data_IF_601597782734
#
_entry.id   IF_601597782734
#
_cell.length_a   1.000
_cell.length_b   1.000
_cell.length_c   1.000
_cell.angle_alpha   90.00
_cell.angle_beta   90.00
_cell.angle_gamma   90.00
#
_symmetry.space_group_name_H-M   'P 1'
#
loop_
_entity.id
_entity.type
_entity.pdbx_description
1 polymer ?
#
# COMPACT_ATOMS: atom_id res chain seq x y z
N UNK A 1 16.56 -4.77 -76.22
CA UNK A 1 15.23 -5.02 -75.36
C UNK A 1 16.14 -5.87 -73.58
N UNK A 2 17.30 -6.32 -73.78
CA UNK A 2 17.62 -7.16 -72.38
C UNK A 2 18.30 -6.20 -71.32
N UNK A 3 18.75 -4.88 -71.93
CA UNK A 3 18.82 -3.63 -70.83
C UNK A 3 18.52 -3.23 -70.02
N UNK A 4 17.01 -3.06 -70.49
CA UNK A 4 16.11 -2.16 -69.92
C UNK A 4 15.08 -3.34 -68.63
N UNK A 5 15.16 -4.77 -68.99
CA UNK A 5 14.77 -5.61 -67.98
C UNK A 5 15.64 -5.49 -66.76
N UNK A 6 16.87 -5.61 -66.82
CA UNK A 6 18.14 -6.01 -66.20
C UNK A 6 18.10 -4.48 -65.29
N UNK A 7 18.11 -3.40 -65.63
CA UNK A 7 18.16 -1.99 -65.12
C UNK A 7 16.95 -1.54 -64.49
N UNK A 8 15.43 -2.23 -64.72
CA UNK A 8 14.38 -2.07 -63.93
C UNK A 8 14.42 -3.02 -62.82
N UNK A 9 14.83 -3.91 -62.98
CA UNK A 9 14.86 -5.69 -62.21
C UNK A 9 16.16 -4.78 -60.89
N UNK A 10 16.83 -4.23 -61.26
CA UNK A 10 17.78 -3.44 -59.97
C UNK A 10 17.55 -3.03 -59.31
N UNK A 11 16.66 -1.71 -59.91
CA UNK A 11 16.32 -0.94 -59.41
C UNK A 11 14.83 -1.28 -58.55
N UNK A 12 14.22 -2.51 -58.62
CA UNK A 12 12.93 -2.95 -58.09
C UNK A 12 13.55 -3.73 -56.83
N UNK A 13 14.40 -4.57 -56.95
CA UNK A 13 15.26 -5.31 -55.98
C UNK A 13 16.12 -4.09 -55.06
N UNK A 14 16.35 -2.92 -54.78
CA UNK A 14 16.64 -1.80 -54.06
C UNK A 14 15.41 -1.39 -53.62
N UNK A 15 14.57 -0.76 -54.44
CA UNK A 15 13.61 0.13 -53.91
C UNK A 15 12.29 -0.57 -52.73
N UNK A 16 12.44 -2.33 -52.47
CA UNK A 16 12.07 -3.01 -51.68
C UNK A 16 11.91 -3.05 -50.53
N UNK A 17 13.65 -3.13 -50.27
CA UNK A 17 14.44 -3.52 -49.19
C UNK A 17 14.16 -1.68 -48.56
N UNK A 18 14.07 -0.76 -49.66
CA UNK A 18 14.07 0.74 -48.70
C UNK A 18 12.96 0.95 -48.34
N UNK A 19 11.98 0.57 -49.28
CA UNK A 19 10.11 1.16 -48.67
C UNK A 19 10.50 0.69 -47.08
N UNK A 20 10.87 -1.04 -47.26
CA UNK A 20 10.57 -1.73 -45.99
C UNK A 20 11.42 -1.57 -44.67
N UNK A 21 12.31 -0.63 -44.81
CA UNK A 21 13.00 -0.04 -43.93
C UNK A 21 12.66 1.61 -43.70
N UNK A 22 12.41 2.22 -44.28
CA UNK A 22 11.42 3.48 -44.03
C UNK A 22 10.22 3.22 -43.28
N UNK A 23 9.25 1.93 -43.64
CA UNK A 23 8.13 1.87 -42.80
C UNK A 23 8.69 1.60 -41.38
N UNK A 24 9.78 0.76 -41.20
CA UNK A 24 9.98 0.18 -40.44
C UNK A 24 10.52 1.01 -39.21
N UNK A 25 10.83 2.18 -39.43
CA UNK A 25 11.37 3.41 -38.98
C UNK A 25 10.75 4.81 -38.60
N UNK A 26 9.76 4.42 -39.79
CA UNK A 26 8.58 6.04 -39.61
C UNK A 26 7.82 6.02 -38.70
N UNK A 27 7.17 7.08 -37.97
CA UNK A 27 6.23 6.88 -37.04
C UNK A 27 4.91 6.38 -37.05
N UNK A 28 4.48 5.03 -36.02
CA UNK A 28 3.41 4.46 -35.72
C UNK A 28 2.49 5.20 -35.70
N UNK A 29 1.19 4.50 -35.71
CA UNK A 29 -0.15 5.42 -35.60
C UNK A 29 -0.95 5.57 -34.53
N UNK A 30 0.26 5.52 -33.34
CA UNK A 30 -0.26 5.33 -32.04
C UNK A 30 -0.45 6.98 -31.31
N UNK A 31 -1.44 7.58 -31.11
CA UNK A 31 -1.24 9.16 -31.44
C UNK A 31 -1.21 9.40 -29.89
N UNK A 32 -1.05 8.58 -28.36
CA UNK A 32 -0.40 8.63 -27.74
C UNK A 32 0.48 7.64 -27.05
N UNK A 33 0.96 8.14 -26.01
CA UNK A 33 1.55 7.09 -24.90
C UNK A 33 0.32 5.93 -24.25
N UNK A 34 0.44 4.75 -24.53
CA UNK A 34 -0.32 3.82 -24.04
C UNK A 34 0.01 2.62 -23.12
N UNK A 35 -0.42 2.08 -22.33
CA UNK A 35 -0.05 0.79 -21.87
C UNK A 35 -0.97 -0.20 -22.60
N UNK A 36 -0.52 -1.49 -23.23
CA UNK A 36 -0.76 -2.47 -23.95
C UNK A 36 -0.99 -3.88 -23.41
N UNK A 37 -1.42 -4.87 -23.57
CA UNK A 37 -1.09 -6.05 -22.93
C UNK A 37 -0.72 -6.82 -23.60
N UNK A 38 0.13 -7.33 -24.01
CA UNK A 38 0.93 -8.33 -24.76
C UNK A 38 0.58 -9.96 -24.24
N UNK A 39 -0.14 -10.61 -24.99
CA UNK A 39 -0.62 -11.68 -24.04
C UNK A 39 0.19 -12.99 -24.38
N UNK A 40 1.35 -14.00 -23.71
CA UNK A 40 1.82 -15.16 -23.79
C UNK A 40 1.41 -15.79 -25.33
N UNK A 41 2.26 -16.20 -25.85
CA UNK A 41 2.21 -17.10 -27.28
C UNK A 41 3.15 -16.70 -28.01
N UNK A 42 2.66 -16.45 -29.62
CA UNK A 42 4.06 -16.56 -30.69
C UNK A 42 3.47 -15.26 -31.53
N UNK A 43 4.28 -15.20 -32.20
CA UNK A 43 4.50 -13.91 -32.92
C UNK A 43 2.81 -12.96 -33.82
N UNK A 44 2.37 -14.11 -33.50
CA UNK A 44 1.04 -13.90 -33.93
C UNK A 44 0.14 -13.23 -32.86
N UNK A 45 0.30 -13.60 -32.27
CA UNK A 45 -0.86 -12.95 -30.48
C UNK A 45 -0.16 -11.47 -30.54
N UNK A 46 1.66 -11.51 -30.00
CA UNK A 46 1.68 -9.98 -30.22
C UNK A 46 1.41 -9.62 -30.97
N UNK A 47 1.67 -9.18 -32.61
CA UNK A 47 0.89 -8.58 -33.33
C UNK A 47 -0.78 -8.21 -33.57
N UNK A 48 -1.41 -8.67 -33.19
CA UNK A 48 -2.51 -9.22 -32.75
C UNK A 48 -3.17 -7.97 -31.90
N UNK A 49 -2.24 -7.98 -30.89
CA UNK A 49 -2.23 -7.18 -29.63
C UNK A 49 -2.05 -5.55 -29.89
N UNK A 50 -0.72 -5.82 -30.90
CA UNK A 50 -0.26 -4.37 -31.30
C UNK A 50 -1.41 -3.60 -31.75
N UNK A 51 -1.88 -4.59 -32.65
CA UNK A 51 -3.04 -4.07 -34.05
C UNK A 51 -4.54 -3.86 -33.35
N UNK A 52 -4.45 -4.30 -32.00
CA UNK A 52 -5.81 -4.07 -31.46
C UNK A 52 -5.68 -2.50 -30.69
N UNK A 53 -4.51 -2.85 -30.07
CA UNK A 53 -4.08 -1.40 -29.22
C UNK A 53 -3.79 0.06 -30.18
N UNK A 54 -3.86 -0.42 -31.48
CA UNK A 54 -3.57 0.83 -32.52
C UNK A 54 -2.09 0.85 -32.45
N UNK A 55 -1.10 0.51 -31.81
CA UNK A 55 -0.03 0.44 -32.12
C UNK A 55 1.07 0.42 -33.48
N UNK A 56 0.50 -0.73 -34.17
CA UNK A 56 0.92 -0.91 -35.11
C UNK A 56 -0.26 -1.11 -36.35
N UNK A 57 -0.40 -0.69 -37.31
CA UNK A 57 -1.18 -0.47 -38.63
C UNK A 57 -1.92 -2.11 -38.78
N UNK A 58 -3.01 -1.69 -39.41
CA UNK A 58 -3.78 -3.54 -39.53
C UNK A 58 -3.80 -3.45 -40.87
N UNK A 59 -2.63 -3.35 -41.68
CA UNK A 59 -2.31 -3.67 -43.19
C UNK A 59 -1.44 -4.59 -43.13
N UNK A 60 -1.68 -5.74 -44.47
CA UNK A 60 -0.59 -6.16 -44.53
C UNK A 60 1.08 -6.39 -44.90
N UNK A 61 1.30 -4.94 -45.42
CA UNK A 61 2.83 -4.41 -45.37
C UNK A 61 3.40 -4.81 -44.28
N UNK A 62 2.35 -3.84 -43.13
CA UNK A 62 3.39 -4.07 -41.77
C UNK A 62 3.52 -4.81 -41.26
N UNK A 63 2.80 -6.08 -41.20
CA UNK A 63 2.52 -7.13 -40.44
C UNK A 63 3.52 -7.75 -41.38
N UNK A 64 4.14 -7.90 -42.60
CA UNK A 64 5.12 -8.90 -42.98
C UNK A 64 6.14 -7.68 -42.65
N UNK A 65 6.70 -6.75 -42.46
CA UNK A 65 7.51 -6.18 -42.10
C UNK A 65 7.90 -6.23 -41.07
N UNK A 66 7.04 -6.45 -40.07
CA UNK A 66 7.12 -6.37 -38.42
C UNK A 66 7.76 -8.04 -37.87
N UNK A 67 7.11 -8.93 -38.66
CA UNK A 67 7.55 -10.06 -38.62
C UNK A 67 8.71 -10.75 -39.07
N UNK A 68 9.56 -9.46 -40.42
CA UNK A 68 10.62 -10.04 -40.61
C UNK A 68 11.33 -9.41 -39.97
N UNK A 69 11.18 -8.23 -39.40
CA UNK A 69 11.87 -7.53 -38.26
C UNK A 69 11.97 -8.43 -37.29
N UNK A 70 11.54 -9.07 -36.50
CA UNK A 70 11.28 -9.60 -35.01
C UNK A 70 12.44 -10.87 -35.86
N UNK A 71 12.49 -11.75 -37.14
CA UNK A 71 13.27 -12.27 -37.27
C UNK A 71 15.03 -12.05 -37.50
N UNK A 72 15.16 -11.46 -38.05
CA UNK A 72 16.34 -10.29 -38.43
C UNK A 72 16.72 -9.91 -37.23
N UNK A 73 16.03 -9.83 -36.10
CA UNK A 73 16.96 -9.27 -34.75
C UNK A 73 16.61 -9.91 -34.17
N UNK A 74 16.08 -11.14 -34.45
CA UNK A 74 15.81 -12.23 -32.91
C UNK A 74 17.40 -12.29 -32.26
N UNK A 75 18.38 -11.85 -32.43
CA UNK A 75 19.43 -12.27 -31.51
C UNK A 75 19.37 -10.55 -30.55
N UNK A 76 19.00 -10.04 -30.41
CA UNK A 76 18.63 -8.57 -29.60
C UNK A 76 17.99 -9.17 -28.88
N UNK A 77 17.70 -10.39 -28.32
CA UNK A 77 16.41 -10.56 -27.22
C UNK A 77 15.00 -11.43 -27.59
N UNK A 78 14.33 -11.46 -26.62
CA UNK A 78 12.71 -12.08 -26.92
C UNK A 78 11.97 -11.31 -26.40
N UNK A 79 11.10 -11.09 -27.41
CA UNK A 79 9.88 -10.53 -26.88
C UNK A 79 9.01 -11.23 -25.66
N UNK A 80 8.46 -10.26 -24.59
CA UNK A 80 8.09 -10.22 -23.21
C UNK A 80 6.57 -9.84 -23.11
N UNK A 81 5.94 -10.79 -22.67
CA UNK A 81 4.59 -11.40 -22.60
C UNK A 81 4.44 -10.50 -21.04
N UNK A 82 3.56 -8.67 -20.91
CA UNK A 82 3.38 -8.36 -20.13
C UNK A 82 2.80 -6.88 -20.67
N UNK A 83 2.20 -6.48 -19.45
CA UNK A 83 1.43 -5.14 -19.49
C UNK A 83 2.92 -4.07 -19.97
N UNK A 84 3.00 -3.65 -21.34
CA UNK A 84 4.00 -2.78 -21.33
C UNK A 84 3.78 -1.26 -21.97
N UNK A 85 4.52 0.14 -21.81
CA UNK A 85 4.24 1.09 -22.09
C UNK A 85 4.91 1.46 -23.30
N UNK A 86 4.00 1.55 -24.67
CA UNK A 86 4.28 2.53 -26.02
C UNK A 86 4.36 3.66 -25.78
N UNK A 87 5.42 4.28 -26.56
CA UNK A 87 5.69 5.80 -27.07
C UNK A 87 4.44 5.92 -27.91
N UNK A 88 4.07 7.14 -27.68
CA UNK A 88 3.49 7.95 -28.97
C UNK A 88 4.34 8.15 -30.03
N UNK A 89 3.04 7.76 -31.47
CA UNK A 89 4.07 7.70 -32.88
C UNK A 89 5.38 7.03 -32.64
N UNK A 90 5.67 6.32 -31.61
CA UNK A 90 6.33 4.61 -31.41
C UNK A 90 6.54 4.40 -32.84
N UNK A 91 7.82 3.93 -33.51
CA UNK A 91 7.92 3.30 -35.00
C UNK A 91 7.98 1.78 -34.68
N UNK A 92 8.09 1.04 -35.76
CA UNK A 92 8.07 -0.60 -35.29
C UNK A 92 9.20 -0.97 -34.87
N UNK A 93 10.56 -0.31 -34.89
CA UNK A 93 11.81 -0.26 -34.13
C UNK A 93 11.59 -0.08 -32.55
N UNK A 94 10.55 0.74 -31.93
CA UNK A 94 10.25 1.58 -30.80
C UNK A 94 9.98 0.48 -30.60
N UNK A 95 8.76 -0.65 -31.15
CA UNK A 95 8.02 -1.06 -30.09
C UNK A 95 8.37 -2.33 -30.10
N UNK A 96 9.58 -3.08 -31.10
CA UNK A 96 10.91 -4.05 -30.93
C UNK A 96 10.96 -3.94 -29.30
N UNK A 97 11.42 -2.66 -29.26
CA UNK A 97 12.69 -1.96 -28.45
C UNK A 97 12.04 -2.62 -27.07
N UNK A 98 10.80 -1.90 -26.96
CA UNK A 98 9.89 -1.95 -26.06
C UNK A 98 9.81 -3.37 -25.86
N UNK A 99 8.77 -4.07 -26.97
CA UNK A 99 8.88 -5.37 -26.33
C UNK A 99 9.76 -6.34 -26.06
N UNK A 100 11.02 -6.24 -25.64
CA UNK A 100 12.60 -6.82 -25.19
C UNK A 100 12.91 -6.55 -24.20
N UNK A 101 12.65 -4.31 -24.08
CA UNK A 101 13.41 -4.35 -22.78
C UNK A 101 12.62 -3.09 -22.27
N UNK A 102 11.37 -3.48 -22.58
CA UNK A 102 10.20 -2.27 -21.61
C UNK A 102 10.32 -3.16 -20.52
N UNK A 103 9.96 -2.02 -19.12
CA UNK A 103 9.43 -2.97 -17.88
C UNK A 103 8.00 -2.92 -18.04
N UNK A 104 7.51 -3.86 -17.33
CA UNK A 104 6.34 -4.10 -17.11
C UNK A 104 5.60 -2.83 -16.39
N UNK A 105 4.74 -2.62 -16.79
CA UNK A 105 3.73 -1.49 -15.89
C UNK A 105 3.59 -1.81 -14.95
N UNK A 106 3.81 -1.60 -13.40
CA UNK A 106 3.73 -1.99 -12.06
C UNK A 106 2.55 -0.51 -11.62
N UNK A 107 1.39 -1.67 -11.08
CA UNK A 107 0.53 -0.80 -10.56
C UNK A 107 0.17 -0.78 -9.00
N UNK A 108 0.23 0.80 -8.70
CA UNK A 108 -0.07 0.65 -6.98
C UNK A 108 -1.28 0.55 -6.19
N UNK A 109 -1.08 -0.13 -4.97
CA UNK A 109 -1.86 -0.46 -3.62
C UNK A 109 -1.42 0.19 -2.98
N UNK A 110 -2.11 1.18 -2.03
CA UNK A 110 -1.65 1.43 -0.56
C UNK A 110 -2.52 0.79 0.26
N UNK A 111 -1.97 0.79 1.17
CA UNK A 111 -2.77 -0.32 2.84
C UNK A 111 -2.30 0.96 3.29
N UNK A 112 -3.21 1.76 3.95
CA UNK A 112 -3.23 2.60 4.90
C UNK A 112 -2.88 2.44 6.72
N UNK A 113 -2.14 3.07 7.25
CA UNK A 113 -1.97 3.09 8.62
C UNK A 113 -3.27 2.57 9.31
N UNK A 114 -3.00 1.53 10.85
CA UNK A 114 -4.40 1.91 11.46
C UNK A 114 -5.43 1.06 10.86
N UNK A 115 -5.73 0.33 9.80
CA UNK A 115 -6.68 -0.65 8.92
C UNK A 115 -6.63 -1.79 9.49
N UNK A 116 -7.94 -2.08 10.34
CA UNK A 116 -8.24 -3.67 10.84
C UNK A 116 -7.94 -4.36 9.44
N UNK A 117 -7.77 -5.76 9.78
CA UNK A 117 -7.47 -6.69 8.67
C UNK A 117 -8.83 -7.12 8.15
N UNK A 118 -10.26 -6.96 8.30
CA UNK A 118 -11.57 -6.87 7.61
C UNK A 118 -11.50 -5.95 6.28
N UNK A 119 -10.93 -4.51 7.02
CA UNK A 119 -10.61 -3.83 5.95
C UNK A 119 -9.75 -3.53 4.73
N UNK A 120 -8.67 -3.95 5.16
CA UNK A 120 -7.79 -4.45 4.65
C UNK A 120 -8.20 -5.59 3.42
N UNK A 121 -8.32 -6.40 4.04
CA UNK A 121 -8.96 -7.59 2.70
C UNK A 121 -10.12 -7.23 2.09
N UNK A 122 -10.89 -5.93 2.38
CA UNK A 122 -11.64 -4.80 1.13
C UNK A 122 -11.17 -4.41 0.20
N UNK A 123 -9.78 -3.82 1.03
CA UNK A 123 -9.17 -2.94 0.20
C UNK A 123 -8.09 -4.23 -1.21
N UNK A 124 -7.86 -5.62 -0.70
CA UNK A 124 -7.18 -6.05 -1.57
C UNK A 124 -8.20 -6.85 -2.05
N UNK A 125 -9.06 -7.39 -1.96
CA UNK A 125 -10.06 -8.19 -2.82
C UNK A 125 -10.75 -7.06 -4.03
N UNK A 126 -10.86 -5.68 -3.63
CA UNK A 126 -11.48 -4.44 -4.63
C UNK A 126 -10.52 -4.57 -5.43
N UNK A 127 -9.01 -4.66 -5.31
CA UNK A 127 -7.77 -4.13 -5.93
C UNK A 127 -8.45 -4.48 -7.79
N UNK A 128 -8.16 -3.74 -8.70
CA UNK A 128 -8.03 -4.02 -9.90
C UNK A 128 -7.16 -5.03 -10.49
N UNK A 129 -6.82 -6.00 -11.42
CA UNK A 129 -5.77 -6.50 -12.33
C UNK A 129 -5.13 -7.53 -11.68
N UNK A 130 -5.15 -7.56 -10.13
CA UNK A 130 -4.98 -8.70 -9.20
C UNK A 130 -6.27 -9.98 -9.62
N UNK A 131 -5.08 -11.10 -9.05
CA UNK A 131 -6.08 -12.07 -9.44
C UNK A 131 -6.41 -12.83 -8.53
N UNK A 132 -7.26 -14.38 -8.01
CA UNK A 132 -7.87 -14.71 -6.61
C UNK A 132 -8.14 -13.96 -5.73
N UNK A 133 -8.52 -14.77 -4.48
CA UNK A 133 -9.68 -13.73 -3.84
C UNK A 133 -8.65 -14.45 -2.19
N UNK A 134 -8.61 -13.53 -1.07
CA UNK A 134 -8.40 -13.66 0.11
C UNK A 134 -9.65 -13.63 1.46
N UNK A 135 -9.57 -14.85 1.54
CA UNK A 135 -10.56 -14.94 2.81
C UNK A 135 -10.55 -14.47 3.84
N UNK A 136 -9.40 -14.64 4.59
CA UNK A 136 -9.17 -14.20 6.11
C UNK A 136 -7.40 -13.75 5.88
N UNK A 137 -7.19 -12.53 7.02
CA UNK A 137 -6.02 -11.95 7.02
C UNK A 137 -5.46 -12.18 8.78
N UNK A 138 -4.97 -12.29 9.29
CA UNK A 138 -4.70 -12.13 10.64
C UNK A 138 -4.21 -10.45 10.67
N UNK A 139 -4.74 -10.37 12.09
CA UNK A 139 -4.35 -8.36 12.92
C UNK A 139 -2.87 -8.43 12.74
N UNK A 140 -2.86 -7.45 12.27
CA UNK A 140 -1.02 -6.93 12.52
C UNK A 140 -0.22 -7.60 12.12
N UNK A 141 -0.53 -8.51 10.57
CA UNK A 141 0.10 -9.34 9.88
C UNK A 141 1.23 -8.56 8.82
N UNK A 142 0.07 -7.38 7.88
CA UNK A 142 0.97 -6.59 7.04
C UNK A 142 1.33 -5.51 7.30
N UNK A 143 2.64 -4.62 6.85
CA UNK A 143 3.00 -3.46 6.55
C UNK A 143 2.46 -2.85 6.23
N UNK A 144 1.52 -1.57 6.47
CA UNK A 144 0.69 -0.37 5.97
C UNK A 144 1.64 0.67 5.40
N UNK A 145 1.55 0.39 3.60
CA UNK A 145 2.49 1.02 3.13
C UNK A 145 1.84 1.09 1.52
N UNK A 146 2.41 1.86 0.43
CA UNK A 146 2.09 1.71 -1.25
C UNK A 146 3.01 -0.01 -1.31
N UNK A 147 2.42 -0.60 -2.02
CA UNK A 147 3.12 -1.83 -3.01
C UNK A 147 2.83 -1.54 -4.28
N UNK A 148 3.73 -2.20 -5.15
CA UNK A 148 3.39 -2.67 -6.50
C UNK A 148 3.35 -3.66 -6.92
N UNK A 149 2.00 -4.43 -7.91
CA UNK A 149 1.99 -5.27 -8.52
C UNK A 149 1.88 -5.04 -10.05
N UNK A 150 2.09 -6.21 -10.64
CA UNK A 150 1.76 -6.13 -12.41
C UNK A 150 0.59 -6.96 -12.70
N UNK A 151 -0.10 -6.76 -13.76
CA UNK A 151 -1.33 -7.34 -13.76
C UNK A 151 -1.01 -8.99 -13.32
N UNK A 152 -2.31 -9.56 -13.31
CA UNK A 152 -2.50 -10.82 -12.92
C UNK A 152 -1.66 -11.28 -12.04
N UNK A 153 -1.11 -10.47 -10.77
CA UNK A 153 -0.36 -10.58 -9.79
C UNK A 153 -1.31 -11.32 -8.81
N UNK A 154 -1.14 -12.54 -8.69
CA UNK A 154 -2.29 -13.29 -6.95
C UNK A 154 -2.18 -12.55 -6.26
N UNK A 155 -3.58 -12.18 -5.50
CA UNK A 155 -3.16 -11.77 -4.61
C UNK A 155 -2.53 -12.43 -3.27
N UNK A 156 -2.89 -13.14 -2.99
CA UNK A 156 -1.80 -14.29 -2.17
C UNK A 156 -0.19 -14.05 -1.89
N UNK A 157 0.42 -14.16 -3.39
CA UNK A 157 1.41 -13.55 -3.35
C UNK A 157 2.43 -12.16 -3.23
N UNK A 158 0.93 -11.18 -3.37
CA UNK A 158 1.09 -9.57 -2.97
C UNK A 158 0.84 -9.74 -1.43
N UNK A 159 0.08 -10.25 -0.52
CA UNK A 159 -0.09 -10.35 0.86
C UNK A 159 1.18 -11.66 1.31
N UNK A 160 1.82 -11.86 0.77
CA UNK A 160 3.34 -12.43 1.64
C UNK A 160 4.26 -12.00 1.11
N UNK A 161 4.11 -10.78 0.45
CA UNK A 161 5.51 -10.05 0.20
C UNK A 161 4.64 -8.70 1.43
N UNK A 162 3.66 -8.71 1.56
CA UNK A 162 3.09 -7.45 2.68
C UNK A 162 3.69 -7.94 3.95
N UNK A 163 3.22 -9.56 4.47
CA UNK A 163 3.48 -9.78 5.69
C UNK A 163 5.36 -9.84 5.94
N UNK A 164 6.21 -10.58 4.80
CA UNK A 164 7.17 -10.51 4.89
C UNK A 164 8.06 -8.80 5.56
N UNK A 165 7.04 -8.30 4.77
CA UNK A 165 7.59 -6.74 4.85
C UNK A 165 7.55 -6.22 6.35
N UNK A 166 6.27 -6.89 7.30
CA UNK A 166 6.00 -6.61 8.61
C UNK A 166 7.11 -7.46 9.25
N UNK A 167 7.34 -8.84 8.66
CA UNK A 167 8.09 -9.51 9.83
C UNK A 167 8.99 -9.33 10.10
N UNK A 168 10.13 -8.08 9.06
CA UNK A 168 11.57 -7.45 8.58
C UNK A 168 11.78 -6.37 9.49
N UNK A 169 10.43 -5.20 9.55
CA UNK A 169 10.37 -3.94 10.43
C UNK A 169 10.13 -4.60 11.74
N UNK A 170 9.31 -5.47 12.02
CA UNK A 170 9.11 -5.90 13.72
C UNK A 170 10.47 -6.71 14.13
N UNK A 171 11.12 -7.34 13.33
CA UNK A 171 12.81 -8.08 13.69
C UNK A 171 13.81 -6.90 13.71
N UNK A 172 13.58 -6.12 12.79
CA UNK A 172 14.82 -4.60 12.71
C UNK A 172 14.31 -3.82 13.59
N UNK A 173 12.98 -3.29 14.35
CA UNK A 173 12.79 -2.44 14.98
C UNK A 173 12.95 -3.11 16.61
N UNK A 174 12.52 -4.41 16.29
CA UNK A 174 12.93 -5.17 18.16
C UNK A 174 14.33 -5.96 18.60
N UNK A 175 15.13 -5.87 17.43
CA UNK A 175 16.54 -5.92 17.71
C UNK A 175 16.94 -4.75 18.41
N UNK A 176 16.62 -3.37 17.40
CA UNK A 176 17.04 -2.25 17.96
C UNK A 176 16.06 -1.60 19.16
N UNK A 177 15.49 -1.59 19.99
CA UNK A 177 14.42 -1.63 21.17
C UNK A 177 15.30 -0.71 22.17
N UNK A 178 14.97 0.13 22.77
CA UNK A 178 15.79 0.38 24.26
C UNK A 178 15.14 -0.95 25.28
N UNK A 179 15.59 -1.35 26.36
CA UNK A 179 15.81 -2.20 26.97
C UNK A 179 14.47 -1.94 28.17
N UNK A 180 14.67 -0.22 28.26
CA UNK A 180 13.89 0.36 29.33
C UNK A 180 12.05 0.22 28.52
N UNK A 181 11.78 -0.41 27.34
CA UNK A 181 10.58 -0.65 27.03
C UNK A 181 10.06 -1.59 27.87
N UNK A 182 10.73 -2.47 28.57
CA UNK A 182 10.21 -3.54 29.27
C UNK A 182 9.13 -4.68 28.87
N UNK A 183 9.14 -4.53 27.11
CA UNK A 183 8.10 -5.54 26.39
C UNK A 183 9.23 -7.05 26.37
N UNK A 184 8.23 -8.18 26.54
CA UNK A 184 8.50 -9.50 26.64
C UNK A 184 9.17 -9.68 25.34
N UNK A 185 8.42 -10.07 24.47
CA UNK A 185 8.14 -10.44 23.08
C UNK A 185 7.68 -9.34 21.72
N UNK A 186 8.46 -10.02 20.58
CA UNK A 186 7.97 -8.64 19.27
C UNK A 186 6.19 -9.10 19.39
N UNK A 187 5.67 -9.52 19.89
CA UNK A 187 4.25 -9.48 19.55
C UNK A 187 3.11 -8.45 20.05
N UNK A 188 4.02 -8.23 21.49
CA UNK A 188 3.26 -7.51 22.46
C UNK A 188 4.25 -5.96 21.90
N UNK A 189 4.60 -5.52 21.22
CA UNK A 189 5.26 -4.87 20.37
C UNK A 189 4.14 -4.38 19.09
N UNK A 190 3.91 -5.52 18.79
CA UNK A 190 2.97 -5.16 17.42
C UNK A 190 1.57 -4.87 18.27
N UNK A 191 1.16 -5.15 19.15
CA UNK A 191 -0.14 -5.14 19.88
C UNK A 191 -0.19 -3.61 20.01
N UNK A 192 1.13 -3.27 21.31
CA UNK A 192 1.02 -1.97 21.54
C UNK A 192 0.77 -1.18 20.66
N UNK A 193 1.87 -1.00 20.19
CA UNK A 193 1.88 0.03 18.56
C UNK A 193 0.53 -0.13 17.61
N UNK A 194 -0.28 -1.07 17.80
CA UNK A 194 -1.85 -1.10 16.94
C UNK A 194 -2.73 -0.38 18.10
N UNK A 195 -2.30 -0.03 18.99
CA UNK A 195 -3.59 0.70 19.75
C UNK A 195 -2.61 2.43 20.13
N UNK A 196 -1.26 2.14 20.46
CA UNK A 196 -0.84 3.49 19.85
C UNK A 196 -1.11 4.41 18.58
N UNK A 197 -1.38 3.71 17.83
CA UNK A 197 -1.56 4.08 16.21
C UNK A 197 -2.81 4.51 15.84
N UNK A 198 -3.73 4.00 16.73
CA UNK A 198 -5.30 4.39 16.98
C UNK A 198 -5.42 5.94 17.93
N UNK A 199 -4.15 5.87 18.84
CA UNK A 199 -4.53 6.95 19.90
C UNK A 199 -4.66 8.35 19.51
N UNK A 200 -3.11 8.65 18.64
CA UNK A 200 -3.04 10.02 18.14
C UNK A 200 -2.47 9.69 17.26
N UNK A 201 -2.57 10.76 16.11
CA UNK A 201 -2.13 11.09 14.87
C UNK A 201 -0.71 12.05 15.18
N UNK A 202 -0.69 12.54 15.50
CA UNK A 202 0.61 13.39 15.77
C UNK A 202 2.08 12.29 15.82
N UNK A 203 2.70 12.03 15.34
CA UNK A 203 4.16 11.52 15.22
C UNK A 203 5.21 11.78 16.51
N UNK A 204 4.75 12.76 16.79
CA UNK A 204 6.09 13.38 18.11
C UNK A 204 5.75 12.83 19.56
N UNK A 205 3.87 12.38 19.17
CA UNK A 205 3.27 12.28 20.42
C UNK A 205 3.36 10.99 20.52
N UNK A 206 3.78 9.56 19.36
CA UNK A 206 3.93 8.66 19.81
C UNK A 206 4.43 7.65 20.64
N UNK A 207 5.83 8.40 21.01
CA UNK A 207 6.73 7.68 21.83
C UNK A 207 5.80 8.28 22.91
N UNK A 208 5.48 9.09 23.80
CA UNK A 208 4.78 9.66 25.14
C UNK A 208 3.59 9.14 25.41
N UNK A 209 2.70 8.88 23.85
CA UNK A 209 1.73 7.82 24.66
C UNK A 209 2.06 6.47 24.69
N UNK A 210 3.08 5.83 24.06
CA UNK A 210 3.67 4.65 23.90
C UNK A 210 4.16 4.42 25.44
N UNK A 211 4.88 5.19 26.34
CA UNK A 211 5.46 5.80 27.62
C UNK A 211 4.50 5.39 28.80
N UNK A 212 3.12 5.80 28.55
CA UNK A 212 1.95 6.23 29.62
C UNK A 212 1.87 4.42 29.47
N UNK A 213 1.18 4.08 28.23
CA UNK A 213 0.41 2.48 28.50
C UNK A 213 1.85 1.22 28.65
N UNK A 214 3.24 1.60 28.58
CA UNK A 214 3.95 1.27 28.81
C UNK A 214 4.26 1.05 30.52
N UNK A 215 4.43 2.14 31.01
CA UNK A 215 4.38 2.78 32.63
C UNK A 215 2.50 1.73 33.16
N UNK A 216 1.67 2.02 32.71
CA UNK A 216 0.63 0.98 33.16
C UNK A 216 0.66 -0.15 32.88
N UNK A 217 1.30 -0.83 31.79
CA UNK A 217 1.45 -2.32 32.34
C UNK A 217 2.33 -3.05 33.04
N UNK A 218 3.36 -2.03 33.43
CA UNK A 218 4.50 -1.80 34.54
C UNK A 218 3.63 -2.39 35.89
N UNK A 219 2.68 -1.17 35.97
CA UNK A 219 1.76 -1.33 37.43
C UNK A 219 1.00 -1.96 37.55
N UNK A 220 0.44 -2.85 36.36
CA UNK A 220 -0.77 -3.69 36.53
C UNK A 220 -1.79 -2.81 35.89
N UNK A 221 -1.99 -1.56 35.72
CA UNK A 221 -3.05 -0.91 35.47
C UNK A 221 -3.39 -1.38 34.05
N UNK A 222 -4.50 -0.91 34.03
CA UNK A 222 -6.05 -1.49 32.82
C UNK A 222 -4.84 -0.07 32.05
N UNK A 223 -4.98 -0.41 30.36
CA UNK A 223 -4.73 0.51 29.67
C UNK A 223 -5.74 1.77 29.43
N UNK A 224 -6.97 1.07 29.45
CA UNK A 224 -8.43 1.98 29.40
C UNK A 224 -8.33 2.89 28.06
N UNK A 225 -8.02 2.19 27.13
CA UNK A 225 -7.98 3.08 25.20
C UNK A 225 -9.56 2.63 25.04
N UNK A 226 -9.81 3.44 24.07
CA UNK A 226 -10.92 3.58 23.70
C UNK A 226 -10.74 2.81 21.87
N UNK A 227 -9.82 3.27 21.51
CA UNK A 227 -10.14 1.82 20.25
C UNK A 227 -9.83 0.81 20.17
N UNK A 228 -9.79 0.41 21.55
CA UNK A 228 -9.69 -1.24 22.17
C UNK A 228 -11.00 -1.80 22.04
N UNK A 229 -12.12 -0.62 22.64
CA UNK A 229 -13.29 -0.81 23.06
C UNK A 229 -14.13 -0.62 21.59
N UNK A 230 -13.68 0.30 20.60
CA UNK A 230 -14.49 0.11 19.73
C UNK A 230 -13.85 -0.81 18.56
N UNK A 231 -12.93 -1.79 18.73
CA UNK A 231 -12.78 -2.89 17.98
C UNK A 231 -13.26 -3.64 18.62
N UNK A 232 -13.37 -4.39 19.71
CA UNK A 232 -14.47 -4.88 20.69
C UNK A 232 -15.82 -5.09 20.12
N UNK A 233 -16.42 -3.56 19.69
CA UNK A 233 -17.77 -3.15 19.77
C UNK A 233 -17.67 -3.75 18.06
N UNK A 234 -17.01 -3.29 16.92
CA UNK A 234 -17.13 -3.87 15.35
C UNK A 234 -16.65 -4.52 15.15
N UNK A 235 -15.42 -5.56 15.93
CA UNK A 235 -15.13 -6.57 15.43
C UNK A 235 -13.95 -6.53 13.94
N UNK A 236 -13.15 -5.09 14.21
CA UNK A 236 -12.64 -4.96 13.55
C UNK A 236 -12.81 -4.35 12.04
N UNK A 237 -14.59 -4.09 12.35
CA UNK A 237 -15.05 -3.52 10.53
C UNK A 237 -14.69 -1.93 10.85
N UNK A 238 -14.24 -1.19 10.98
CA UNK A 238 -13.47 0.04 11.23
C UNK A 238 -14.54 0.82 11.81
N UNK A 239 -15.28 2.25 12.17
CA UNK A 239 -15.71 2.97 13.18
C UNK A 239 -16.86 2.86 13.55
N UNK A 240 -17.13 3.32 14.52
CA UNK A 240 -18.41 2.99 15.33
C UNK A 240 -19.62 3.67 14.91
N UNK A 241 -19.43 4.65 14.01
CA UNK A 241 -20.55 5.50 13.74
C UNK A 241 -21.11 6.86 14.86
N UNK A 242 -21.17 6.31 15.78
CA UNK A 242 -21.21 7.31 17.07
C UNK A 242 -20.03 7.22 18.21
N UNK A 243 -20.04 8.15 19.24
CA UNK A 243 -18.95 8.51 19.97
C UNK A 243 -19.49 7.03 21.22
N UNK A 244 -18.39 6.61 21.89
CA UNK A 244 -18.36 5.92 23.08
C UNK A 244 -19.29 6.21 24.28
N UNK A 245 -20.40 5.24 24.42
CA UNK A 245 -20.91 5.74 25.80
C UNK A 245 -20.47 4.89 27.10
N UNK A 246 -20.96 5.51 27.98
CA UNK A 246 -20.39 4.54 29.27
C UNK A 246 -20.84 3.10 29.18
N UNK A 247 -22.26 3.10 28.71
CA UNK A 247 -22.39 1.19 28.68
C UNK A 247 -21.09 0.26 28.00
N UNK A 248 -20.87 1.01 26.70
CA UNK A 248 -19.81 0.48 25.83
C UNK A 248 -18.56 -0.03 26.18
N UNK A 249 -17.91 1.14 27.33
CA UNK A 249 -17.09 0.56 28.26
C UNK A 249 -17.38 0.13 29.13
N UNK A 250 -18.27 -0.45 29.47
CA UNK A 250 -18.43 -1.88 30.46
C UNK A 250 -18.70 -3.25 29.63
N UNK A 251 -18.58 -2.93 28.50
CA UNK A 251 -18.64 -4.79 27.34
C UNK A 251 -17.91 -5.56 28.51
N UNK A 252 -18.33 -6.69 28.17
CA UNK A 252 -17.45 -7.72 28.17
C UNK A 252 -16.39 -8.21 27.17
N UNK A 253 -15.56 -8.33 27.22
CA UNK A 253 -14.61 -8.66 25.94
C UNK A 253 -13.28 -8.28 26.16
N UNK A 254 -12.24 -9.66 25.77
CA UNK A 254 -11.04 -9.55 26.04
C UNK A 254 -9.90 -8.16 25.69
N UNK A 255 -10.70 -7.44 24.35
CA UNK A 255 -10.09 -7.00 23.37
C UNK A 255 -10.47 -5.28 24.68
N UNK A 256 -11.35 -5.17 25.20
CA UNK A 256 -12.02 -4.19 26.29
C UNK A 256 -11.24 -4.15 27.49
N UNK A 257 -9.85 -2.96 26.86
CA UNK A 257 -8.80 -2.35 28.12
C UNK A 257 -9.72 -1.83 28.95
N UNK A 258 -10.82 -1.63 29.03
CA UNK A 258 -11.34 -0.82 30.01
C UNK A 258 -11.95 -1.90 31.47
N UNK A 259 -12.19 -2.98 30.92
CA UNK A 259 -12.38 -4.23 31.54
C UNK A 259 -11.36 -5.24 31.99
N UNK A 260 -10.68 -5.39 30.95
CA UNK A 260 -9.61 -6.44 31.27
C UNK A 260 -7.96 -5.54 31.33
N UNK A 261 -7.42 -5.95 32.11
CA UNK A 261 -6.21 -5.38 32.81
C UNK A 261 -5.20 -6.23 31.25
N UNK A 262 -3.54 -5.45 31.46
CA UNK A 262 -2.81 -5.97 30.42
C UNK A 262 -3.27 -5.78 28.51
N UNK A 263 -2.58 -5.86 27.78
CA UNK A 263 -2.99 -5.69 26.54
C UNK A 263 -3.93 -7.05 25.87
N UNK A 264 -4.61 -6.54 24.72
CA UNK A 264 -5.66 -7.60 24.26
C UNK A 264 -4.82 -8.70 23.62
N UNK A 265 -5.51 -9.99 23.01
CA UNK A 265 -4.92 -10.83 22.63
C UNK A 265 -3.92 -11.08 21.54
N UNK A 266 -4.66 -9.62 20.72
CA UNK A 266 -4.14 -9.81 19.37
C UNK A 266 -4.11 -8.08 19.08
N UNK A 267 -3.35 -7.72 18.21
CA UNK A 267 -3.33 -6.23 17.74
C UNK A 267 -4.61 -5.96 17.09
N UNK A 268 -4.78 -4.41 17.26
CA UNK A 268 -6.64 -4.17 16.65
C UNK A 268 -6.37 -3.32 15.63
N UNK A 269 -5.12 -3.37 14.72
CA UNK A 269 -5.19 -2.99 13.25
C UNK A 269 -3.77 -3.24 12.98
N UNK A 270 -3.06 -2.98 11.61
CA UNK A 270 -1.84 -3.03 10.61
C UNK A 270 -1.33 -1.87 11.73
N UNK A 271 -0.53 -1.49 12.49
CA UNK A 271 0.67 -0.43 12.99
C UNK A 271 1.32 -0.10 11.77
N UNK A 272 1.54 1.12 11.71
CA UNK A 272 2.88 1.55 10.49
C UNK A 272 4.05 1.21 11.54
N UNK A 273 5.34 2.10 10.31
CA UNK A 273 6.57 1.67 11.46
C UNK A 273 6.95 2.71 12.23
N UNK A 274 6.02 3.42 12.29
CA UNK A 274 6.22 5.11 13.27
C UNK A 274 5.64 4.41 14.70
N UNK A 275 4.81 3.63 14.79
CA UNK A 275 4.23 3.23 15.56
C UNK A 275 4.98 2.07 16.39
N UNK A 276 5.87 1.46 15.45
CA UNK A 276 6.25 0.08 16.10
C UNK A 276 7.91 0.85 16.99
N UNK A 277 8.33 1.66 16.39
CA UNK A 277 9.30 2.42 16.52
C UNK A 277 9.24 3.19 17.88
N UNK A 278 7.94 3.84 17.80
CA UNK A 278 7.33 4.35 19.65
C UNK A 278 7.61 3.78 20.29
N UNK A 279 7.03 2.82 20.40
CA UNK A 279 6.42 1.84 21.60
C UNK A 279 8.27 1.13 21.52
N UNK A 280 9.21 0.85 20.63
CA UNK A 280 10.59 0.29 20.41
C UNK A 280 11.37 1.18 21.83
N UNK A 281 11.13 2.43 21.43
CA UNK A 281 11.95 3.75 21.70
C UNK A 281 10.78 5.29 22.64
N UNK A 282 10.09 4.54 23.37
CA UNK A 282 9.34 5.61 24.04
C UNK A 282 10.00 6.43 24.89
N UNK A 283 9.60 7.70 24.83
CA UNK A 283 9.77 9.20 25.45
C UNK A 283 10.36 8.01 26.79
N UNK A 284 11.01 9.14 27.99
CA UNK A 284 11.81 8.77 28.76
C UNK A 284 10.28 9.62 30.10
N UNK A 285 10.29 8.96 31.23
CA UNK A 285 8.99 9.51 32.21
C UNK A 285 8.31 8.75 32.70
N UNK A 286 7.40 9.45 33.80
CA UNK A 286 6.81 8.20 34.83
C UNK A 286 4.97 8.42 34.70
N UNK A 287 4.73 9.33 33.05
CA UNK A 287 3.30 9.56 33.09
C UNK A 287 3.05 8.35 32.90
N UNK A 288 1.06 8.97 33.34
CA UNK A 288 0.26 7.57 33.97
C UNK A 288 -0.98 7.47 32.75
N UNK A 289 -1.27 8.75 32.71
CA UNK A 289 -2.46 9.58 32.07
C UNK A 289 -1.98 10.56 30.71
N UNK A 290 -2.60 10.76 29.67
CA UNK A 290 -3.11 11.82 28.84
C UNK A 290 -4.11 12.04 28.32
N UNK A 291 -4.94 13.53 28.64
CA UNK A 291 -5.79 13.98 27.89
C UNK A 291 -5.79 15.15 26.69
N UNK A 292 -6.63 15.28 26.18
CA UNK A 292 -6.55 16.42 24.96
C UNK A 292 -6.35 18.01 25.60
N UNK A 293 -5.65 18.56 25.00
CA UNK A 293 -5.54 20.06 25.24
C UNK A 293 -6.77 20.81 24.64
N UNK A 294 -6.96 20.88 23.29
CA UNK A 294 -8.17 21.34 22.70
C UNK A 294 -7.60 21.90 21.29
N UNK A 295 -6.28 21.76 21.42
CA UNK A 295 -5.48 22.71 20.17
C UNK A 295 -4.81 21.29 19.45
N UNK A 296 -5.70 20.16 19.82
CA UNK A 296 -5.01 19.02 18.50
C UNK A 296 -3.66 18.22 19.54
N UNK A 297 -2.87 18.65 20.42
CA UNK A 297 -2.06 17.68 21.22
C UNK A 297 -2.98 17.47 22.20
N UNK A 298 -1.74 16.82 23.20
CA UNK A 298 -2.40 16.07 24.89
C UNK A 298 -1.37 16.87 25.46
N UNK A 299 -2.16 16.84 27.12
CA UNK A 299 -1.04 16.92 28.22
C UNK A 299 -1.48 15.60 28.45
N UNK A 300 0.30 15.36 29.17
CA UNK A 300 0.69 14.09 29.88
C UNK A 300 0.57 14.32 31.37
N UNK A 301 0.73 13.42 32.27
CA UNK A 301 0.64 13.66 33.47
C UNK A 301 1.07 12.60 34.44
N UNK A 302 1.56 11.80 35.50
CA UNK A 302 2.01 10.65 36.64
C UNK A 302 0.64 10.96 37.14
N UNK A 303 -0.02 12.10 37.39
CA UNK A 303 -0.86 11.61 38.76
C UNK A 303 -2.50 12.22 38.13
N UNK A 304 -3.40 11.13 38.55
CA UNK A 304 -4.63 11.15 38.55
C UNK A 304 -5.11 12.62 38.82
N UNK A 305 -5.00 13.01 40.19
CA UNK A 305 -5.07 14.52 40.56
C UNK A 305 -5.20 15.79 39.96
N UNK A 306 -3.82 15.57 38.87
CA UNK A 306 -3.35 16.30 37.84
C UNK A 306 -4.29 16.00 36.49
N UNK A 307 -4.13 15.05 36.10
CA UNK A 307 -4.94 14.71 34.67
C UNK A 307 -6.49 15.02 35.16
N UNK A 308 -7.49 15.07 36.51
CA UNK A 308 -8.17 15.40 36.45
C UNK A 308 -8.82 16.91 36.84
N UNK A 309 -7.87 17.67 36.98
CA UNK A 309 -7.65 19.00 36.95
C UNK A 309 -7.66 19.72 34.91
N UNK A 310 -6.86 19.02 34.09
CA UNK A 310 -6.81 19.27 32.88
C UNK A 310 -8.29 18.07 32.30
N UNK A 311 -8.66 17.32 32.63
CA UNK A 311 -10.06 17.20 32.25
C UNK A 311 -10.99 18.37 32.18
N UNK A 312 -11.01 19.05 33.92
CA UNK A 312 -12.35 20.22 34.06
C UNK A 312 -11.65 21.03 33.35
N UNK A 313 -10.00 21.57 32.98
CA UNK A 313 -10.16 22.75 32.08
C UNK A 313 -10.48 22.52 30.67
N UNK A 314 -10.24 21.49 30.15
CA UNK A 314 -10.78 20.99 28.78
C UNK A 314 -12.75 21.47 28.96
N UNK A 315 -13.06 20.96 29.77
CA UNK A 315 -14.51 20.94 29.85
C UNK A 315 -14.63 22.09 30.14
N UNK A 316 -14.26 22.99 30.73
CA UNK A 316 -14.67 24.88 30.78
C UNK A 316 -14.27 25.65 29.40
N UNK A 317 -13.23 25.34 28.90
CA UNK A 317 -12.83 25.76 27.29
C UNK A 317 -14.33 25.46 26.55
N UNK A 318 -14.64 23.96 26.58
CA UNK A 318 -15.39 23.33 25.48
C UNK A 318 -16.99 24.07 26.07
N UNK A 319 -17.15 24.10 27.32
CA UNK A 319 -17.90 25.09 27.83
C UNK A 319 -18.53 26.33 27.49
N UNK A 320 -17.29 27.13 27.57
CA UNK A 320 -17.14 28.44 27.31
C UNK A 320 -17.64 28.92 25.84
N UNK A 321 -17.50 27.53 24.64
CA UNK A 321 -17.52 28.19 22.90
C UNK A 321 -18.43 27.16 22.71
N UNK A 322 -19.34 27.42 22.70
CA UNK A 322 -20.95 26.92 22.78
C UNK A 322 -21.66 27.75 21.49
N UNK A 323 -20.91 27.27 20.43
CA UNK A 323 -21.49 27.71 18.81
C UNK A 323 -20.35 27.15 18.08
N UNK A 324 -19.77 26.48 18.10
CA UNK A 324 -19.30 25.18 17.10
C UNK A 324 -19.03 23.90 17.67
N UNK A 325 -19.86 22.85 15.99
CA UNK A 325 -20.19 21.85 16.05
C UNK A 325 -18.93 20.88 16.28
N UNK A 326 -19.04 19.43 16.62
CA UNK A 326 -17.82 19.14 17.41
C UNK A 326 -17.88 17.74 16.38
N UNK A 327 -16.16 18.59 15.75
CA UNK A 327 -15.89 18.18 14.57
C UNK A 327 -14.24 16.77 15.40
N UNK A 328 -15.32 15.96 15.96
CA UNK A 328 -13.84 14.77 16.48
C UNK A 328 -13.97 13.98 15.10
N UNK A 329 -12.95 14.50 14.50
CA UNK A 329 -12.03 14.05 13.27
C UNK A 329 -11.27 13.30 13.66
N UNK A 330 -11.26 11.97 14.47
CA UNK A 330 -9.86 10.81 14.01
C UNK A 330 -9.79 10.56 13.09
N UNK A 331 -8.62 10.47 12.10
CA UNK A 331 -8.74 9.65 10.31
C UNK A 331 -8.82 8.49 10.67
#
# INVERSE_FOLDING_TARGET
>A
MLSAVIGGGLLAAGAVPGIGYWRYSAPGPLPETKALVIPPGGYASTIAALQEGGALRNDMPDVWIFRAAIALTRREGQLHAAELQFPAYGSMRDLLNVLRHGQPVRHPITIPEGLAAKQILTVLNEAPLLSGKIDTLPEGDVLPQTYYYLRNTGRGALVARMKLAMQRAVSHVWENRDPSAGLQDPEQMVILASIVEKETGLPAERPHVARVFLNRLRLGMKLQADPTTIYALTDGAGRLGRALTHADMGIQSPYNTYVTAGLPPTPICSPGLASLEAVAHPAPGDDLYFVAAGDGTHRFTPSLNEHNRNVSALRTVRGSGADMAPSVTHP
#
